data_IF_200725088417
#
_entry.id   IF_200725088417
#
_cell.length_a   1.000
_cell.length_b   1.000
_cell.length_c   1.000
_cell.angle_alpha   90.00
_cell.angle_beta   90.00
_cell.angle_gamma   90.00
#
_symmetry.space_group_name_H-M   'P 1'
#
loop_
_entity.id
_entity.type
_entity.pdbx_description
1 polymer ?
#
# COMPACT_ATOMS: atom_id res chain seq x y z
N UNK A 1 0.54 -11.44 -14.83
CA UNK A 1 -0.14 -10.30 -15.43
C UNK A 1 0.00 -9.04 -14.11
N UNK A 2 -0.94 -9.77 -13.23
CA UNK A 2 -1.18 -8.82 -11.86
C UNK A 2 0.06 -8.58 -11.28
N UNK A 3 0.87 -9.98 -10.72
CA UNK A 3 2.33 -9.00 -10.19
C UNK A 3 2.84 -7.65 -10.40
N UNK A 4 3.47 -7.65 -11.93
CA UNK A 4 3.90 -7.07 -12.33
C UNK A 4 3.23 -5.44 -12.09
N UNK A 5 1.74 -5.13 -11.90
CA UNK A 5 1.08 -4.15 -11.50
C UNK A 5 1.13 -4.07 -9.73
N UNK A 6 1.71 -4.57 -9.17
CA UNK A 6 1.73 -4.58 -8.01
C UNK A 6 3.12 -4.51 -7.70
N UNK A 7 4.27 -5.21 -8.06
CA UNK A 7 5.81 -4.32 -7.69
C UNK A 7 5.84 -2.56 -8.05
N UNK A 8 5.16 -2.60 -9.36
CA UNK A 8 5.24 -1.26 -10.15
C UNK A 8 4.56 -0.09 -9.49
N UNK A 9 3.31 -0.61 -8.81
CA UNK A 9 2.90 0.05 -8.11
C UNK A 9 3.41 0.71 -6.48
N UNK A 10 4.07 -0.53 -5.90
CA UNK A 10 4.82 -0.42 -4.71
C UNK A 10 6.56 0.20 -4.79
N UNK A 11 6.83 -0.01 -6.09
CA UNK A 11 7.69 1.03 -6.55
C UNK A 11 7.31 2.30 -6.92
N UNK A 12 6.22 2.96 -7.25
CA UNK A 12 5.87 4.26 -7.34
C UNK A 12 5.77 4.84 -5.88
N UNK A 13 4.85 3.91 -4.96
CA UNK A 13 4.21 4.38 -3.90
C UNK A 13 5.43 4.90 -3.11
N UNK A 14 6.05 3.83 -3.12
CA UNK A 14 7.78 3.92 -1.98
C UNK A 14 8.77 5.25 -2.52
N UNK A 15 8.69 5.62 -4.07
CA UNK A 15 9.46 6.90 -5.03
C UNK A 15 8.53 7.44 -4.24
N UNK A 16 7.13 7.92 -4.44
CA UNK A 16 6.34 9.03 -4.13
C UNK A 16 6.67 9.53 -2.59
N UNK A 17 6.42 8.41 -1.93
CA UNK A 17 6.44 8.59 -0.17
C UNK A 17 8.32 9.51 0.02
N UNK A 18 8.96 8.45 -0.76
CA UNK A 18 10.37 9.24 -0.38
C UNK A 18 10.48 10.81 -0.34
N UNK A 19 9.78 11.15 -1.60
CA UNK A 19 9.56 12.48 -2.36
C UNK A 19 9.11 13.49 -0.62
N UNK A 20 8.00 12.74 -1.07
CA UNK A 20 7.64 13.50 0.23
C UNK A 20 7.81 13.85 1.43
N UNK A 21 8.53 12.49 1.77
CA UNK A 21 9.74 12.24 3.04
C UNK A 21 10.67 13.68 2.84
N UNK A 22 11.22 13.67 2.12
CA UNK A 22 12.31 14.84 1.66
C UNK A 22 12.32 15.67 1.58
N UNK A 23 10.32 16.32 0.91
CA UNK A 23 9.87 17.76 1.16
C UNK A 23 9.60 18.38 2.08
N UNK A 24 8.79 17.18 3.25
CA UNK A 24 8.55 17.84 4.79
C UNK A 24 9.35 17.98 5.56
N UNK A 25 11.08 17.14 5.06
CA UNK A 25 11.98 17.16 5.92
C UNK A 25 12.21 16.58 7.32
N UNK A 26 11.35 14.86 7.11
CA UNK A 26 11.01 13.82 7.77
C UNK A 26 9.93 12.97 7.77
N UNK A 27 9.54 12.15 8.48
CA UNK A 27 8.47 11.21 8.54
C UNK A 27 7.68 11.79 9.78
N UNK A 28 6.43 12.46 9.22
CA UNK A 28 5.53 12.76 10.16
C UNK A 28 4.93 12.22 11.71
N UNK A 29 4.84 12.17 12.81
CA UNK A 29 3.91 11.60 13.39
C UNK A 29 2.41 11.64 13.66
N UNK A 30 1.76 12.34 12.18
CA UNK A 30 0.24 11.95 12.18
C UNK A 30 -0.32 11.17 10.95
N UNK A 31 -1.83 11.22 11.08
CA UNK A 31 -2.73 10.38 11.06
C UNK A 31 -2.22 9.77 8.91
N UNK A 32 -1.62 10.44 8.34
CA UNK A 32 -1.31 10.62 7.15
C UNK A 32 -0.07 9.70 7.10
N UNK A 33 1.48 9.95 7.91
CA UNK A 33 2.76 9.43 8.07
C UNK A 33 2.65 8.05 8.32
N UNK A 34 1.59 8.06 9.59
CA UNK A 34 1.84 6.63 9.91
C UNK A 34 0.95 5.80 9.27
N UNK A 35 -0.55 5.97 8.29
CA UNK A 35 -1.24 5.32 7.93
C UNK A 35 -0.54 5.07 6.60
N UNK A 36 0.45 5.91 6.08
CA UNK A 36 1.19 6.12 5.12
C UNK A 36 2.19 4.53 4.65
N UNK A 37 3.08 4.77 6.12
CA UNK A 37 3.99 3.69 6.52
C UNK A 37 3.29 2.00 6.82
N UNK A 38 1.85 2.56 7.22
CA UNK A 38 1.66 0.87 7.19
C UNK A 38 1.13 0.44 5.81
N UNK A 39 0.65 1.19 5.09
CA UNK A 39 -0.15 0.79 3.78
C UNK A 39 1.58 0.35 2.86
N UNK A 40 2.46 1.06 2.81
CA UNK A 40 3.57 0.27 2.04
C UNK A 40 4.10 -0.63 2.29
N UNK A 41 3.56 -0.80 3.83
CA UNK A 41 4.58 -2.58 4.36
C UNK A 41 3.43 -3.39 3.93
N UNK A 42 2.47 -3.21 3.96
CA UNK A 42 0.96 -4.10 3.84
C UNK A 42 1.25 -4.38 2.18
N UNK A 43 1.14 -3.40 1.49
CA UNK A 43 1.69 -3.51 -0.28
C UNK A 43 2.86 -4.13 -0.57
N UNK A 44 3.90 -3.98 0.22
CA UNK A 44 4.84 -5.02 0.23
C UNK A 44 4.78 -6.56 0.54
N UNK A 45 4.15 -6.98 1.76
CA UNK A 45 3.42 -8.25 2.15
C UNK A 45 2.39 -8.70 1.31
N UNK A 46 1.88 -7.70 0.49
CA UNK A 46 0.66 -8.13 -1.03
C UNK A 46 1.36 -8.63 -1.95
N UNK A 47 2.46 -8.33 -2.41
CA UNK A 47 3.56 -8.33 -3.60
C UNK A 47 4.19 -9.64 -3.34
N UNK A 48 4.55 -9.55 -2.04
CA UNK A 48 5.10 -11.26 -1.90
C UNK A 48 4.20 -12.16 -1.96
N UNK A 49 2.99 -12.04 -1.34
CA UNK A 49 1.92 -13.06 -0.99
C UNK A 49 1.05 -13.57 -2.70
N UNK A 50 1.05 -12.21 -3.93
CA UNK A 50 1.14 -12.25 -4.77
C UNK A 50 2.17 -13.61 -5.53
N UNK A 51 3.23 -13.40 -5.01
CA UNK A 51 4.63 -14.17 -6.09
C UNK A 51 4.16 -15.52 -5.42
N UNK A 52 3.92 -15.77 -4.50
CA UNK A 52 3.89 -17.23 -3.64
C UNK A 52 2.44 -17.68 -3.76
N UNK A 53 1.34 -17.09 -4.43
CA UNK A 53 0.39 -17.68 -4.97
C UNK A 53 0.07 -18.05 -6.38
N UNK A 54 0.86 -17.11 -7.02
CA UNK A 54 1.37 -17.50 -8.29
C UNK A 54 2.54 -18.82 -8.40
N UNK A 55 3.17 -19.19 -7.43
CA UNK A 55 3.98 -20.18 -7.74
C UNK A 55 3.27 -21.33 -6.94
N UNK A 56 2.71 -21.44 -6.30
CA UNK A 56 1.60 -22.22 -6.05
C UNK A 56 0.76 -22.79 -6.62
N UNK A 57 -0.07 -22.06 -7.62
CA UNK A 57 -0.70 -22.76 -8.70
C UNK A 57 -1.96 -23.36 -7.43
N UNK A 58 -2.49 -23.14 -6.50
CA UNK A 58 -3.35 -23.58 -6.08
C UNK A 58 -4.88 -22.59 -5.67
N UNK A 59 -6.02 -23.56 -5.91
CA UNK A 59 -7.25 -22.64 -6.16
C UNK A 59 -7.74 -21.90 -4.34
N UNK A 60 -7.36 -22.59 -3.61
CA UNK A 60 -7.41 -22.15 -2.39
C UNK A 60 -6.77 -20.57 -1.56
N UNK A 61 -5.25 -21.01 -2.12
CA UNK A 61 -4.16 -19.70 -2.24
C UNK A 61 -5.03 -18.32 -3.02
N UNK A 62 -5.71 -18.37 -4.17
CA UNK A 62 -5.84 -17.31 -5.11
C UNK A 62 -7.58 -16.95 -4.34
N UNK A 63 -8.23 -17.83 -3.55
CA UNK A 63 -9.73 -17.26 -2.85
C UNK A 63 -9.01 -16.10 -2.09
N UNK A 64 -7.69 -17.06 -0.97
CA UNK A 64 -7.25 -16.05 0.32
C UNK A 64 -6.46 -14.56 -0.44
N UNK A 65 -6.12 -15.05 -1.39
CA UNK A 65 -5.08 -13.63 -2.13
C UNK A 65 -6.14 -13.11 -1.85
N UNK A 66 -7.44 -13.10 -3.10
CA UNK A 66 -8.12 -11.86 -3.04
C UNK A 66 -9.14 -11.18 -2.11
N UNK A 67 -9.26 -11.91 -1.07
CA UNK A 67 -9.93 -11.15 0.16
C UNK A 67 -8.98 -10.31 1.16
N UNK A 68 -7.38 -10.80 0.90
CA UNK A 68 -6.29 -10.29 1.08
C UNK A 68 -6.33 -8.83 0.72
N UNK A 69 -6.24 -8.85 -0.71
CA UNK A 69 -6.18 -7.70 -1.75
C UNK A 69 -7.04 -6.93 -1.05
N UNK A 70 -8.53 -7.24 -1.11
CA UNK A 70 -9.46 -5.99 -0.36
C UNK A 70 -9.20 -5.51 0.47
N UNK A 71 -9.16 -6.17 1.45
CA UNK A 71 -8.71 -5.46 3.23
C UNK A 71 -7.22 -4.47 3.00
N UNK A 72 -6.46 -5.42 2.19
CA UNK A 72 -5.43 -4.11 1.88
C UNK A 72 -5.22 -2.88 0.99
N UNK A 73 -5.96 -3.02 0.19
CA UNK A 73 -6.85 -1.82 -0.61
C UNK A 73 -7.85 -0.94 0.04
N UNK A 74 -8.43 -1.33 1.30
CA UNK A 74 -9.18 -0.50 2.27
C UNK A 74 -8.28 0.17 2.97
N UNK A 75 -7.05 -0.39 4.18
CA UNK A 75 -6.14 0.16 4.63
C UNK A 75 -5.39 1.08 3.75
N UNK A 76 -5.65 1.07 2.54
CA UNK A 76 -4.42 2.00 1.55
C UNK A 76 -6.00 3.23 1.12
N UNK A 77 -6.75 3.22 1.45
CA UNK A 77 -7.76 4.36 1.31
C UNK A 77 -7.59 5.32 2.67
N UNK A 78 -6.91 4.92 3.68
CA UNK A 78 -7.02 5.83 4.47
C UNK A 78 -6.16 6.80 4.32
N UNK A 79 -4.44 6.82 4.59
CA UNK A 79 -3.27 7.52 3.98
C UNK A 79 -3.62 8.60 2.90
N UNK A 80 -4.49 7.87 1.71
CA UNK A 80 -4.87 8.85 0.16
C UNK A 80 -6.12 9.78 0.68
N UNK A 81 -7.12 9.62 1.50
CA UNK A 81 -8.27 10.22 1.88
C UNK A 81 -7.46 11.31 3.46
N UNK A 82 -6.49 11.10 4.26
CA UNK A 82 -6.21 11.77 5.08
C UNK A 82 -6.03 13.28 4.93
N UNK A 83 -4.75 14.08 3.81
CA UNK A 83 -4.60 14.83 3.62
C UNK A 83 -5.96 15.68 2.86
N UNK A 84 -6.92 14.96 2.25
CA UNK A 84 -8.05 15.74 1.21
C UNK A 84 -8.77 16.12 3.29
N UNK A 85 -9.29 15.28 3.71
CA UNK A 85 -9.80 15.54 4.80
C UNK A 85 -9.40 16.58 6.02
N UNK A 86 -8.12 16.97 5.98
CA UNK A 86 -7.52 17.91 6.95
C UNK A 86 -7.63 18.98 6.26
N UNK A 87 -7.14 19.50 4.83
CA UNK A 87 -7.49 19.88 3.85
C UNK A 87 -8.97 21.07 3.77
N UNK A 88 -9.71 20.29 3.91
CA UNK A 88 -11.73 20.39 4.23
C UNK A 88 -11.69 21.17 5.55
N UNK A 89 -10.88 21.07 6.69
CA UNK A 89 -11.34 20.75 8.15
C UNK A 89 -10.36 22.32 8.37
N UNK A 90 -9.57 23.17 7.23
CA UNK A 90 -9.19 24.35 8.02
C UNK A 90 -10.01 25.35 6.70
#
# INVERSE_FOLDING_TARGET
WNLAFFVLGLACDTIGTSMMLEFAGGLTADVHGVSGVIAILLMFVHAVWALVVLVRGDEAALRSFHRFSIFVWLVWLVPYFSPMFFALAV
#
